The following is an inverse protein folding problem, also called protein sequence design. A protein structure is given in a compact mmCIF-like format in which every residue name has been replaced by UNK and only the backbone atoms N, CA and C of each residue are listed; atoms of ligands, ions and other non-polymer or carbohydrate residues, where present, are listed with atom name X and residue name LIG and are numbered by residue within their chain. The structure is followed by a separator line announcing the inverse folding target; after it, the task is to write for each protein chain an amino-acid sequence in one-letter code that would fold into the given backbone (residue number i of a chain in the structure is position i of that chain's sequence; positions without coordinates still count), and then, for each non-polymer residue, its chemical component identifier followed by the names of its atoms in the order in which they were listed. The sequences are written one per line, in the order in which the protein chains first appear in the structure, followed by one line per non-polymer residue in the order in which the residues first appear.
data_IF_197080123860
#
_entry.id   IF_197080123860
#
_cell.length_a   1.000
_cell.length_b   1.000
_cell.length_c   1.000
_cell.angle_alpha   90.00
_cell.angle_beta   90.00
_cell.angle_gamma   90.00
#
_symmetry.space_group_name_H-M   'P 1'
#
loop_
_entity.id
_entity.type
_entity.pdbx_description
1 polymer ?
#
# COMPACT_ATOMS: atom_id res chain seq x y z
N UNK A 1 3.42 50.65 10.38
CA UNK A 1 2.34 49.28 10.33
C UNK A 1 1.94 49.69 8.94
N UNK A 2 2.69 48.28 8.21
CA UNK A 2 2.38 47.43 6.86
C UNK A 2 3.44 46.53 6.88
N UNK A 3 2.46 45.38 6.68
CA UNK A 3 2.75 44.15 7.11
C UNK A 3 3.67 43.78 6.13
N UNK A 4 5.10 43.53 6.30
CA UNK A 4 6.35 43.14 5.49
C UNK A 4 6.29 41.39 5.98
N UNK A 5 5.10 40.97 5.45
CA UNK A 5 4.79 38.84 5.30
C UNK A 5 6.02 38.62 4.75
N UNK A 6 6.72 38.04 5.69
CA UNK A 6 7.99 37.41 5.66
C UNK A 6 7.70 36.53 4.11
N UNK A 7 8.60 36.17 3.14
CA UNK A 7 8.54 35.25 1.92
C UNK A 7 8.53 34.05 2.35
N UNK A 8 9.66 33.45 3.44
CA UNK A 8 9.18 31.99 4.19
C UNK A 8 8.01 31.71 4.94
N UNK A 9 7.09 32.44 5.31
CA UNK A 9 5.61 32.17 6.14
C UNK A 9 4.97 31.60 4.88
N UNK A 10 5.09 32.52 3.73
CA UNK A 10 4.60 32.23 2.43
C UNK A 10 4.60 31.05 2.14
N UNK A 11 6.00 30.81 1.63
CA UNK A 11 6.24 29.55 1.15
C UNK A 11 5.96 28.38 2.54
N UNK A 12 6.46 28.10 3.66
CA UNK A 12 5.79 27.42 4.56
C UNK A 12 4.54 27.02 4.10
N UNK A 13 3.17 28.57 4.38
CA UNK A 13 1.68 28.21 3.88
C UNK A 13 1.73 27.03 2.65
N UNK A 14 2.65 27.33 1.36
CA UNK A 14 2.48 26.84 0.54
C UNK A 14 2.72 25.08 1.02
N UNK A 15 3.54 25.23 1.41
CA UNK A 15 4.38 23.86 1.94
C UNK A 15 3.29 22.92 2.71
N UNK A 16 2.22 23.40 3.70
CA UNK A 16 1.38 22.62 4.27
C UNK A 16 0.33 22.52 3.49
N UNK A 17 -0.18 23.37 2.85
CA UNK A 17 -1.08 22.90 1.57
C UNK A 17 -1.00 22.06 0.40
N UNK A 18 0.42 21.80 -0.01
CA UNK A 18 1.00 20.92 -0.82
C UNK A 18 0.89 19.48 -0.01
N UNK A 19 1.13 19.72 1.51
CA UNK A 19 1.49 18.52 2.09
C UNK A 19 -0.28 17.68 2.17
N UNK A 20 -0.97 18.93 2.33
CA UNK A 20 -2.66 18.42 2.45
C UNK A 20 -3.15 17.92 1.26
N UNK A 21 -2.49 17.91 0.39
CA UNK A 21 -2.76 17.88 -1.20
C UNK A 21 -3.78 18.69 -2.12
N UNK A 22 -3.73 20.19 -1.25
CA UNK A 22 -4.43 21.24 -1.94
C UNK A 22 -3.39 22.28 -2.88
N UNK A 23 -2.89 21.24 -3.91
CA UNK A 23 -1.65 21.75 -4.71
C UNK A 23 -1.81 23.34 -5.30
N UNK A 24 -3.17 23.55 -5.66
CA UNK A 24 -3.87 25.16 -6.40
C UNK A 24 -3.92 26.28 -5.66
N UNK A 25 -4.35 25.44 -4.28
CA UNK A 25 -4.00 26.66 -2.86
C UNK A 25 -2.37 26.93 -3.25
N UNK A 26 -1.81 26.20 -2.62
CA UNK A 26 -0.52 26.12 -2.38
C UNK A 26 0.66 26.69 -3.50
N UNK A 27 0.21 27.10 -5.11
CA UNK A 27 0.72 27.47 -6.22
C UNK A 27 0.63 29.07 -5.62
N UNK A 28 -0.52 29.24 -5.23
CA UNK A 28 -0.85 30.67 -5.29
C UNK A 28 0.17 31.38 -3.71
N UNK A 29 0.36 30.65 -3.00
CA UNK A 29 1.60 31.03 -1.87
C UNK A 29 2.53 31.13 -2.32
N UNK A 30 3.46 29.80 -2.81
CA UNK A 30 4.55 29.92 -3.71
C UNK A 30 5.09 30.95 -4.68
N UNK A 31 4.21 31.47 -5.41
CA UNK A 31 3.81 32.72 -6.01
C UNK A 31 4.54 33.98 -5.86
N UNK A 32 3.71 34.15 -4.82
CA UNK A 32 3.33 35.64 -4.22
C UNK A 32 4.97 35.09 -3.05
N UNK A 33 5.61 34.01 -2.61
CA UNK A 33 6.61 34.23 -1.98
C UNK A 33 7.72 34.49 -2.78
N UNK A 34 7.85 34.11 -4.29
CA UNK A 34 9.21 34.09 -5.20
C UNK A 34 8.78 35.31 -6.07
N UNK A 35 7.39 36.08 -5.96
CA UNK A 35 7.66 37.85 -6.30
C UNK A 35 8.34 38.68 -5.07
N UNK A 36 8.66 37.80 -3.64
CA UNK A 36 8.96 39.01 -3.03
C UNK A 36 10.81 38.34 -2.75
N UNK A 37 11.06 36.85 -3.03
CA UNK A 37 12.60 36.77 -2.88
C UNK A 37 12.12 35.98 -3.36
N UNK A 38 13.60 35.93 -4.70
CA UNK A 38 13.30 35.08 -6.42
C UNK A 38 14.02 33.44 -5.79
N UNK A 39 14.96 33.62 -4.18
CA UNK A 39 15.69 32.66 -3.78
C UNK A 39 14.99 31.58 -2.24
N UNK A 40 13.64 32.40 -2.40
CA UNK A 40 13.04 31.62 -0.87
C UNK A 40 13.19 29.80 -0.85
N UNK A 41 13.31 29.75 -2.01
CA UNK A 41 13.22 28.13 -1.57
C UNK A 41 14.66 27.74 -1.22
N UNK A 42 15.62 28.68 -1.71
CA UNK A 42 16.76 27.98 -1.16
C UNK A 42 17.24 28.17 0.54
N UNK A 43 16.90 29.69 0.47
CA UNK A 43 16.88 30.04 2.07
C UNK A 43 15.55 29.09 3.06
N UNK A 44 14.60 28.48 2.51
CA UNK A 44 13.94 27.71 3.07
C UNK A 44 14.11 26.48 3.75
N UNK A 45 15.06 25.99 2.04
CA UNK A 45 15.67 24.26 2.28
C UNK A 45 16.92 24.20 3.31
N UNK A 46 17.58 25.67 3.63
CA UNK A 46 18.32 25.86 4.57
C UNK A 46 18.43 25.79 5.71
N UNK A 47 17.12 26.66 5.96
CA UNK A 47 16.47 26.74 7.43
C UNK A 47 15.93 25.41 7.63
N UNK A 48 15.13 24.02 6.90
CA UNK A 48 14.98 22.47 7.13
C UNK A 48 16.41 22.26 7.45
N UNK A 49 17.05 22.32 6.86
CA UNK A 49 18.50 21.64 7.22
C UNK A 49 19.06 21.91 8.51
N UNK A 50 18.91 22.89 9.01
CA UNK A 50 19.50 23.46 10.43
C UNK A 50 18.56 23.14 11.60
N UNK A 51 17.43 23.36 11.49
CA UNK A 51 15.98 22.43 12.18
C UNK A 51 16.41 21.03 12.51
N UNK A 52 17.14 20.42 11.34
CA UNK A 52 16.98 18.74 11.23
C UNK A 52 18.13 18.84 11.81
N UNK A 53 19.63 19.23 11.78
CA UNK A 53 20.85 19.61 12.52
C UNK A 53 20.28 19.59 13.71
N UNK A 54 19.77 20.66 14.43
CA UNK A 54 19.54 20.71 15.59
C UNK A 54 18.54 19.85 16.48
N UNK A 55 17.51 19.50 15.37
CA UNK A 55 16.79 18.52 16.07
C UNK A 55 17.65 16.85 16.19
N UNK A 56 18.62 16.57 15.65
CA UNK A 56 19.41 15.53 16.00
C UNK A 56 20.63 15.63 16.63
N UNK A 57 20.86 17.13 17.23
CA UNK A 57 21.65 17.19 18.43
C UNK A 57 21.19 17.35 19.41
N UNK A 58 19.92 18.25 19.23
CA UNK A 58 19.06 17.67 20.64
C UNK A 58 18.65 16.55 20.95
N UNK A 59 18.11 15.54 20.04
CA UNK A 59 17.86 14.29 20.18
C UNK A 59 19.84 13.34 21.06
N UNK A 60 20.39 13.74 20.49
CA UNK A 60 22.20 13.10 20.84
C UNK A 60 22.12 14.09 22.80
N UNK A 61 21.53 15.12 22.66
CA UNK A 61 21.37 15.87 24.16
C UNK A 61 20.65 15.27 25.12
N UNK A 62 19.62 14.51 24.58
CA UNK A 62 18.51 13.64 24.93
C UNK A 62 18.71 12.30 25.08
N UNK A 63 19.85 11.93 24.56
CA UNK A 63 20.17 10.27 24.69
C UNK A 63 21.49 10.24 25.81
N UNK A 64 21.95 11.77 25.93
CA UNK A 64 23.21 12.24 26.84
C UNK A 64 22.68 12.38 28.43
N UNK A 65 21.56 13.00 28.32
CA UNK A 65 21.29 13.42 29.67
C UNK A 65 20.56 12.22 30.14
N UNK A 66 19.81 11.31 29.57
CA UNK A 66 19.56 10.15 29.78
C UNK A 66 20.41 8.86 30.05
N UNK A 67 21.86 9.41 29.78
CA UNK A 67 23.00 8.84 29.59
C UNK A 67 24.22 9.17 31.02
N UNK A 68 23.81 10.39 31.74
CA UNK A 68 23.93 11.13 33.03
C UNK A 68 23.40 10.45 34.05
N UNK A 69 22.16 10.27 34.12
CA UNK A 69 21.77 9.18 35.01
C UNK A 69 21.57 7.50 34.80
N UNK A 70 22.45 7.50 34.01
CA UNK A 70 22.99 5.83 33.51
C UNK A 70 23.97 5.97 32.96
N UNK A 71 25.01 6.22 34.20
CA UNK A 71 26.64 5.72 34.78
C UNK A 71 27.08 5.48 36.04
N UNK A 72 26.94 4.46 36.58
CA UNK A 72 27.50 3.92 37.45
C UNK A 72 27.81 2.47 37.49
N UNK A 73 28.97 2.29 37.11
CA UNK A 73 29.93 0.76 37.21
C UNK A 73 29.25 -0.19 35.93
N UNK A 74 30.03 -0.38 34.91
CA UNK A 74 30.83 -1.64 34.50
C UNK A 74 31.02 -2.64 35.62
N UNK A 75 30.41 -2.57 36.86
CA UNK A 75 31.04 -3.35 37.53
C UNK A 75 29.85 -4.80 37.78
N UNK A 76 30.24 -6.16 37.86
CA UNK A 76 29.10 -7.07 37.96
C UNK A 76 28.58 -7.03 38.63
N UNK A 77 27.51 -6.07 39.14
CA UNK A 77 26.47 -6.08 39.88
C UNK A 77 25.55 -6.46 39.39
N UNK A 78 24.84 -7.58 39.83
CA UNK A 78 23.31 -8.93 39.85
C UNK A 78 22.52 -7.43 40.49
N UNK A 79 21.80 -6.99 39.37
CA UNK A 79 20.08 -5.99 39.78
C UNK A 79 19.77 -7.22 40.38
N UNK A 80 19.43 -7.07 41.61
CA UNK A 80 18.25 -7.31 42.41
C UNK A 80 17.37 -7.77 41.62
N UNK A 81 17.18 -9.25 40.86
CA UNK A 81 15.73 -9.82 40.72
C UNK A 81 15.11 -9.40 42.02
N UNK A 82 14.12 -8.11 42.23
CA UNK A 82 13.23 -7.96 42.87
C UNK A 82 12.29 -8.94 42.14
N UNK A 83 12.26 -10.64 42.89
CA UNK A 83 11.24 -11.60 42.28
C UNK A 83 9.81 -10.49 42.23
N UNK A 84 9.64 -10.00 41.60
CA UNK A 84 7.92 -9.46 41.07
C UNK A 84 7.26 -10.60 40.99
N UNK A 85 7.07 -11.00 42.15
CA UNK A 85 5.91 -12.29 42.54
C UNK A 85 4.47 -12.07 41.17
N UNK A 86 4.43 -12.06 40.18
CA UNK A 86 3.52 -11.91 39.11
C UNK A 86 3.12 -12.67 39.11
N UNK A 87 1.51 -12.80 39.84
CA UNK A 87 0.64 -14.04 39.20
C UNK A 87 0.55 -15.01 38.16
N UNK A 88 0.59 -16.35 38.35
CA UNK A 88 0.11 -17.01 37.73
C UNK A 88 -0.61 -16.59 36.33
N UNK A 89 0.02 -16.92 34.97
CA UNK A 89 -0.95 -16.69 33.88
C UNK A 89 -1.44 -18.12 33.40
N UNK A 90 -2.68 -17.47 34.16
CA UNK A 90 -4.00 -18.84 34.07
C UNK A 90 -3.46 -19.94 32.26
N UNK A 91 -3.70 -19.17 31.71
CA UNK A 91 -3.89 -19.26 30.31
C UNK A 91 -2.92 -20.29 29.86
N UNK A 92 -1.42 -19.84 30.33
CA UNK A 92 0.38 -20.40 29.87
C UNK A 92 0.04 -21.43 30.89
N UNK A 93 -0.50 -21.43 31.80
CA UNK A 93 -0.22 -22.72 32.95
C UNK A 93 -1.74 -23.85 33.03
N UNK A 94 -2.59 -23.38 32.29
CA UNK A 94 -3.84 -24.41 32.10
C UNK A 94 -3.95 -25.12 30.97
N UNK A 95 -3.35 -24.46 30.07
CA UNK A 95 -3.20 -25.46 28.76
C UNK A 95 -1.86 -25.44 27.94
N UNK A 96 -2.17 -26.61 27.73
CA UNK A 96 -0.82 -26.88 26.38
C UNK A 96 -0.69 -26.32 25.48
N UNK A 97 0.83 -26.41 25.08
CA UNK A 97 1.39 -25.44 23.66
C UNK A 97 0.66 -26.00 22.51
N UNK A 98 0.14 -27.25 22.22
CA UNK A 98 -0.84 -28.19 21.51
C UNK A 98 -2.32 -27.14 21.41
N UNK A 99 -3.18 -26.89 22.56
CA UNK A 99 -4.13 -26.38 22.47
C UNK A 99 -3.83 -24.48 22.56
N UNK A 100 -2.81 -23.82 22.78
CA UNK A 100 -2.43 -22.55 22.65
C UNK A 100 -2.14 -22.25 21.08
N UNK A 101 -1.59 -23.49 20.50
CA UNK A 101 -1.60 -22.92 18.69
C UNK A 101 -2.53 -23.27 18.30
N UNK A 102 -3.78 -23.99 18.70
CA UNK A 102 -4.85 -23.88 17.70
C UNK A 102 -6.06 -22.69 17.99
N UNK A 103 -5.51 -22.34 19.35
CA UNK A 103 -5.92 -20.77 19.62
C UNK A 103 -5.21 -19.27 18.56
N UNK A 104 -3.85 -19.47 18.61
CA UNK A 104 -3.32 -18.59 17.70
C UNK A 104 -3.94 -18.84 16.18
N UNK A 105 -4.43 -20.28 15.88
CA UNK A 105 -4.19 -20.88 14.47
C UNK A 105 -5.34 -20.24 14.13
N UNK A 106 -6.66 -19.75 14.85
CA UNK A 106 -7.93 -19.19 15.21
C UNK A 106 -7.68 -17.80 15.04
N UNK A 107 -6.93 -16.92 15.61
CA UNK A 107 -6.19 -15.79 15.68
C UNK A 107 -5.97 -15.45 14.39
N UNK A 108 -4.95 -16.16 13.65
CA UNK A 108 -4.85 -15.98 12.46
C UNK A 108 -5.58 -15.86 11.51
N UNK A 109 -6.37 -16.53 11.69
CA UNK A 109 -7.17 -16.65 10.68
C UNK A 109 -8.37 -15.43 10.42
N UNK A 110 -8.15 -14.58 11.80
CA UNK A 110 -9.82 -13.62 12.10
C UNK A 110 -8.84 -12.78 11.86
N UNK A 111 -7.51 -11.95 12.18
CA UNK A 111 -6.54 -10.93 12.01
C UNK A 111 -5.13 -11.28 12.03
N UNK A 112 -4.67 -10.99 11.28
CA UNK A 112 -2.55 -10.55 11.14
C UNK A 112 -2.57 -9.68 12.46
N UNK A 113 -3.29 -8.91 12.39
CA UNK A 113 -2.82 -7.80 13.62
C UNK A 113 -2.80 -8.12 14.72
N UNK A 114 -3.95 -9.12 15.11
CA UNK A 114 -4.21 -9.15 16.35
C UNK A 114 -3.28 -10.63 16.83
N UNK A 115 -2.79 -11.24 15.90
CA UNK A 115 -1.44 -12.42 15.55
C UNK A 115 -0.22 -11.73 16.17
N UNK A 116 0.26 -10.65 15.54
CA UNK A 116 0.97 -10.01 15.95
C UNK A 116 0.86 -9.43 17.76
N UNK A 117 0.09 -8.38 18.15
CA UNK A 117 -0.54 -8.02 18.68
C UNK A 117 -0.20 -9.44 20.04
N UNK A 118 -0.74 -10.70 19.89
CA UNK A 118 -0.49 -11.67 20.88
C UNK A 118 0.51 -11.57 21.02
N UNK A 119 1.49 -11.93 19.78
CA UNK A 119 2.91 -11.97 20.10
C UNK A 119 3.78 -11.16 20.76
N UNK A 120 3.33 -9.90 21.25
CA UNK A 120 3.98 -9.15 22.03
C UNK A 120 3.77 -8.89 23.84
N UNK A 121 2.78 -9.87 24.05
CA UNK A 121 2.37 -10.26 25.26
C UNK A 121 3.27 -10.67 26.50
N UNK A 122 3.91 -11.81 25.64
CA UNK A 122 4.72 -12.48 26.55
C UNK A 122 5.80 -13.38 25.84
N UNK A 123 6.80 -13.99 26.05
CA UNK A 123 8.14 -14.38 25.74
C UNK A 123 7.58 -15.57 25.08
N UNK A 124 6.50 -16.50 26.06
CA UNK A 124 5.88 -17.77 25.31
C UNK A 124 4.85 -17.94 24.25
N UNK A 125 3.58 -16.55 24.21
CA UNK A 125 3.47 -16.58 22.79
C UNK A 125 4.34 -16.25 21.79
N UNK A 126 5.36 -15.50 22.04
CA UNK A 126 6.01 -15.15 21.01
C UNK A 126 6.96 -16.21 20.11
N UNK A 127 7.49 -17.02 20.93
CA UNK A 127 7.64 -18.42 20.17
C UNK A 127 6.69 -19.15 19.90
N UNK A 128 5.52 -19.66 20.38
CA UNK A 128 4.52 -20.04 19.80
C UNK A 128 4.07 -19.61 18.13
N UNK A 129 3.98 -18.19 18.36
CA UNK A 129 3.32 -17.22 17.19
C UNK A 129 4.60 -17.30 15.90
N UNK A 130 5.60 -17.53 16.38
CA UNK A 130 7.01 -17.11 15.73
C UNK A 130 8.33 -18.16 14.89
N UNK A 131 8.31 -19.13 16.33
CA UNK A 131 8.93 -20.05 15.97
C UNK A 131 8.93 -20.90 15.88
N UNK A 132 7.38 -21.32 15.73
CA UNK A 132 6.33 -22.61 15.32
C UNK A 132 5.96 -22.61 14.07
N UNK A 133 6.22 -23.52 12.90
CA UNK A 133 5.75 -23.58 11.65
C UNK A 133 4.24 -22.99 11.45
N UNK A 134 3.29 -23.87 12.34
CA UNK A 134 2.31 -23.99 11.77
C UNK A 134 1.20 -22.79 11.98
N UNK A 135 1.36 -21.39 12.98
CA UNK A 135 0.97 -20.25 12.32
C UNK A 135 1.00 -19.96 10.79
N UNK A 136 2.08 -19.72 10.60
CA UNK A 136 2.91 -18.97 9.22
C UNK A 136 2.28 -20.32 7.83
N UNK A 137 2.04 -21.67 8.16
CA UNK A 137 1.33 -22.57 7.50
C UNK A 137 -0.34 -21.90 6.74
N UNK A 138 -0.99 -22.57 8.38
CA UNK A 138 -2.51 -21.54 8.64
C UNK A 138 -2.20 -20.53 7.83
N UNK A 139 -1.80 -19.09 7.72
CA UNK A 139 -1.68 -17.80 7.04
C UNK A 139 -1.66 -17.63 5.71
N UNK A 140 -0.44 -18.55 5.62
CA UNK A 140 -0.16 -19.13 3.58
C UNK A 140 -0.92 -19.91 3.27
N UNK A 141 -1.88 -20.63 4.05
CA UNK A 141 -2.99 -21.35 3.06
C UNK A 141 -4.50 -20.48 3.04
N UNK A 142 -4.48 -19.82 3.80
CA UNK A 142 -5.81 -18.36 3.92
C UNK A 142 -5.70 -17.88 2.87
N UNK A 143 -4.21 -17.29 2.79
CA UNK A 143 -4.26 -16.00 1.52
C UNK A 143 -3.71 -16.74 0.09
N UNK A 144 -3.23 -17.97 0.16
CA UNK A 144 -3.36 -18.53 -1.28
C UNK A 144 -4.31 -19.42 -1.95
N UNK A 145 -4.93 -19.82 -0.69
CA UNK A 145 -6.19 -20.50 -1.23
C UNK A 145 -7.35 -19.77 -1.88
N UNK A 146 -6.79 -18.41 -1.84
CA UNK A 146 -7.73 -17.32 -2.28
C UNK A 146 -7.38 -16.50 -3.92
N UNK A 147 -6.28 -17.13 -3.70
CA UNK A 147 -5.82 -16.41 -4.78
C UNK A 147 -6.12 -17.02 -6.31
N UNK A 148 -6.53 -16.24 -7.37
CA UNK A 148 -6.77 -17.19 -8.36
C UNK A 148 -5.91 -17.05 -9.64
N UNK A 149 -5.27 -18.42 -10.56
CA UNK A 149 -4.28 -18.75 -11.48
C UNK A 149 -4.81 -18.71 -12.36
N UNK A 150 -4.11 -18.44 -13.84
CA UNK A 150 -4.45 -18.61 -15.26
C UNK A 150 -4.66 -20.27 -15.46
N UNK A 151 -6.10 -20.54 -15.82
CA UNK A 151 -6.35 -22.15 -15.78
C UNK A 151 -5.55 -22.60 -17.12
N UNK A 152 -5.80 -21.58 -18.30
CA UNK A 152 -4.76 -22.11 -19.47
C UNK A 152 -3.15 -22.23 -19.16
N UNK A 153 -2.95 -21.37 -18.71
CA UNK A 153 -1.60 -21.67 -17.93
C UNK A 153 -0.90 -22.84 -17.61
N UNK A 154 -1.97 -23.10 -16.33
CA UNK A 154 -2.15 -24.19 -15.40
C UNK A 154 -2.08 -25.58 -16.01
N UNK A 155 -3.50 -25.74 -17.55
CA UNK A 155 -3.49 -26.78 -17.67
C UNK A 155 -2.18 -26.82 -19.58
N UNK A 156 -1.75 -25.80 -20.10
CA UNK A 156 -0.48 -26.01 -20.56
C UNK A 156 0.89 -26.16 -20.30
N UNK A 157 0.99 -26.10 -18.52
CA UNK A 157 2.53 -26.14 -18.43
C UNK A 157 2.18 -28.00 -17.16
N UNK A 158 1.00 -28.44 -17.63
CA UNK A 158 0.79 -29.79 -16.74
C UNK A 158 0.48 -29.54 -15.49
N UNK A 159 0.28 -28.64 -15.04
CA UNK A 159 0.27 -28.21 -13.43
C UNK A 159 -1.61 -28.68 -13.28
N UNK A 160 -1.79 -29.48 -12.77
CA UNK A 160 -3.06 -29.83 -12.01
C UNK A 160 -3.27 -28.90 -10.60
N UNK A 161 -2.35 -28.74 -10.13
CA UNK A 161 -2.49 -27.82 -8.27
C UNK A 161 -1.07 -26.93 -8.37
N UNK A 162 -1.55 -25.91 -7.73
CA UNK A 162 -0.61 -24.48 -7.66
C UNK A 162 0.09 -25.01 -6.16
N UNK A 163 -0.84 -25.51 -5.08
CA UNK A 163 0.41 -25.96 -4.33
C UNK A 163 1.19 -26.74 -4.33
N UNK A 164 1.30 -28.01 -5.40
CA UNK A 164 2.31 -28.98 -5.87
C UNK A 164 3.56 -27.93 -6.04
N UNK A 165 2.98 -26.98 -7.07
CA UNK A 165 4.19 -25.94 -7.84
C UNK A 165 5.08 -25.44 -6.69
N UNK A 166 3.98 -24.65 -5.33
CA UNK A 166 4.48 -23.61 -4.51
C UNK A 166 5.38 -24.97 -3.52
N UNK A 167 4.95 -26.22 -3.19
CA UNK A 167 5.79 -27.30 -1.99
C UNK A 167 7.33 -27.38 -2.95
N UNK A 168 7.16 -27.82 -4.20
CA UNK A 168 8.71 -27.53 -4.92
C UNK A 168 9.54 -26.26 -4.74
N UNK A 169 8.89 -25.52 -4.82
CA UNK A 169 9.86 -23.87 -4.57
C UNK A 169 10.00 -23.52 -3.24
N UNK A 170 9.00 -23.65 -2.18
CA UNK A 170 9.17 -23.06 -1.19
C UNK A 170 9.21 -24.32 0.16
N UNK A 171 8.42 -25.57 -0.23
CA UNK A 171 8.66 -26.94 0.69
C UNK A 171 7.78 -26.81 1.56
N UNK A 172 8.46 -26.82 3.19
CA UNK A 172 8.06 -26.54 4.23
C UNK A 172 8.10 -24.91 5.04
N UNK A 173 8.71 -24.37 4.03
CA UNK A 173 9.32 -23.30 4.67
C UNK A 173 8.17 -21.79 4.28
N UNK A 174 6.77 -22.09 5.26
CA UNK A 174 5.69 -21.05 4.84
C UNK A 174 6.37 -19.42 5.36
N UNK A 175 6.95 -19.48 6.37
CA UNK A 175 7.74 -17.78 6.52
C UNK A 175 8.30 -17.43 5.46
N UNK A 176 9.40 -18.12 4.50
CA UNK A 176 10.04 -17.65 3.20
C UNK A 176 8.99 -17.25 2.19
N UNK A 177 8.00 -18.47 2.06
CA UNK A 177 6.52 -18.30 0.62
C UNK A 177 5.59 -16.92 0.99
N UNK A 178 5.63 -16.64 2.50
CA UNK A 178 4.81 -15.59 2.72
C UNK A 178 5.84 -14.61 2.44
N UNK A 179 7.28 -14.20 2.16
CA UNK A 179 7.71 -13.18 2.37
C UNK A 179 7.86 -12.99 0.48
N UNK A 180 8.32 -14.29 -0.59
CA UNK A 180 8.48 -14.29 -1.70
C UNK A 180 7.46 -14.29 -2.55
N UNK A 181 6.22 -15.04 -2.25
CA UNK A 181 5.17 -15.42 -3.21
C UNK A 181 4.51 -15.12 -3.32
N UNK A 182 4.41 -13.84 -4.73
CA UNK A 182 3.26 -12.85 -4.62
C UNK A 182 1.96 -13.00 -4.51
N UNK A 183 1.02 -12.53 -4.07
CA UNK A 183 -0.62 -12.34 -3.83
C UNK A 183 -1.02 -10.65 -3.96
N UNK A 184 -2.48 -11.15 -4.34
CA UNK A 184 -3.37 -10.11 -4.53
C UNK A 184 -3.85 -9.96 -2.76
N UNK A 185 -4.45 -8.79 -2.25
CA UNK A 185 -5.20 -8.15 -1.14
C UNK A 185 -5.93 -7.72 -1.22
N UNK A 186 -7.30 -8.52 -0.84
CA UNK A 186 -8.74 -8.48 -0.76
C UNK A 186 -9.30 -7.48 0.39
N UNK A 187 -8.45 -7.19 1.69
CA UNK A 187 -9.15 -6.07 2.61
C UNK A 187 -9.27 -4.92 2.06
N UNK A 188 -9.35 -4.56 1.43
CA UNK A 188 -8.95 -2.98 1.14
C UNK A 188 -9.00 -2.57 -0.63
N UNK A 189 -9.02 -1.43 -1.06
CA UNK A 189 -8.58 -0.97 -2.57
C UNK A 189 -7.20 -0.74 -3.20
N UNK A 190 -6.50 -0.84 -4.37
CA UNK A 190 -5.60 -0.55 -4.74
C UNK A 190 -6.12 0.74 -5.65
N UNK A 191 -5.19 1.94 -5.32
CA UNK A 191 -5.67 3.26 -5.99
C UNK A 191 -4.03 3.63 -6.55
N UNK A 192 -4.41 4.10 -7.69
CA UNK A 192 -3.59 4.87 -8.44
C UNK A 192 -3.91 6.47 -8.92
N UNK A 193 -2.97 7.06 -8.01
CA UNK A 193 -3.31 9.23 -8.26
C UNK A 193 -2.26 8.93 -9.53
N UNK A 194 -3.29 9.72 -9.86
CA UNK A 194 -2.37 10.37 -11.77
C UNK A 194 -3.03 11.98 -11.38
N UNK A 195 -1.49 12.70 -11.67
CA UNK A 195 -2.07 14.35 -11.78
C UNK A 195 -1.41 14.87 -12.99
N UNK A 196 -2.22 15.31 -13.95
CA UNK A 196 -1.69 15.68 -15.26
C UNK A 196 -1.66 17.24 -15.80
N UNK A 197 -1.06 18.45 -16.59
CA UNK A 197 -1.56 19.66 -16.62
C UNK A 197 -2.15 19.31 -17.84
N UNK A 198 -3.25 20.34 -17.84
CA UNK A 198 -3.90 20.81 -18.96
C UNK A 198 -3.62 22.09 -19.12
N UNK A 199 -3.65 22.35 -20.31
CA UNK A 199 -3.18 23.71 -21.03
C UNK A 199 -4.69 24.12 -21.72
N UNK A 200 -5.19 25.41 -21.09
CA UNK A 200 -6.21 25.89 -21.49
C UNK A 200 -6.08 26.64 -23.04
N UNK A 201 -7.34 26.76 -23.48
CA UNK A 201 -7.66 27.58 -24.64
C UNK A 201 -7.64 29.00 -24.69
N UNK A 202 -6.22 29.44 -25.52
CA UNK A 202 -5.76 30.47 -26.31
C UNK A 202 -7.24 31.57 -26.20
N UNK A 203 -7.63 32.65 -25.82
CA UNK A 203 -8.22 33.97 -26.24
C UNK A 203 -7.08 34.63 -27.57
N UNK A 204 -7.59 34.50 -28.43
CA UNK A 204 -6.78 35.53 -29.54
C UNK A 204 -5.95 36.71 -29.45
N UNK A 205 -4.93 36.71 -29.33
CA UNK A 205 -3.79 37.93 -29.10
C UNK A 205 -2.89 37.47 -28.08
N UNK A 206 -3.32 36.65 -26.89
CA UNK A 206 -2.54 36.23 -25.73
C UNK A 206 -1.18 35.58 -26.05
N UNK A 207 -0.09 35.95 -25.49
CA UNK A 207 1.49 35.84 -25.45
C UNK A 207 1.19 33.74 -24.65
N UNK A 208 1.79 33.17 -25.22
CA UNK A 208 1.95 31.96 -24.83
C UNK A 208 2.53 31.82 -23.78
N UNK A 209 3.38 32.64 -22.88
CA UNK A 209 3.99 32.83 -21.87
C UNK A 209 3.10 32.85 -20.68
N UNK A 210 1.71 33.40 -20.81
CA UNK A 210 0.98 33.49 -19.72
C UNK A 210 -0.33 32.53 -19.67
N UNK A 211 0.03 31.38 -20.00
CA UNK A 211 -0.86 30.29 -20.05
C UNK A 211 -1.50 29.83 -18.88
N UNK A 212 -2.62 29.86 -18.32
CA UNK A 212 -2.76 29.25 -16.75
C UNK A 212 -3.05 27.84 -17.46
N UNK A 213 -2.02 27.07 -15.97
CA UNK A 213 -1.91 25.48 -16.25
C UNK A 213 -3.39 25.29 -15.05
N UNK A 214 -4.05 24.00 -15.67
CA UNK A 214 -4.98 23.53 -14.97
C UNK A 214 -4.02 22.27 -14.50
N UNK A 215 -3.85 21.62 -13.29
CA UNK A 215 -3.52 20.80 -12.86
C UNK A 215 -5.24 19.43 -13.08
N UNK A 216 -4.66 18.63 -13.23
CA UNK A 216 -6.53 17.70 -12.93
C UNK A 216 -5.95 16.54 -12.38
N UNK A 217 -6.48 16.08 -11.40
CA UNK A 217 -6.19 14.99 -10.83
C UNK A 217 -7.03 14.28 -10.98
N UNK A 218 -6.68 12.54 -11.61
CA UNK A 218 -7.99 11.48 -11.68
C UNK A 218 -7.40 10.68 -10.64
N UNK A 219 -8.50 9.27 -10.25
CA UNK A 219 -7.81 8.39 -9.49
C UNK A 219 -8.31 6.64 -10.36
N UNK A 220 -7.14 6.20 -10.25
CA UNK A 220 -8.08 4.72 -10.53
C UNK A 220 -8.05 4.03 -9.66
N UNK A 221 -9.28 3.00 -9.60
CA UNK A 221 -9.72 2.20 -8.19
C UNK A 221 -9.20 0.39 -8.35
N UNK A 222 -9.42 -0.24 -7.76
CA UNK A 222 -9.23 -1.39 -8.48
C UNK A 222 -9.16 -2.28 -6.71
N UNK A 223 -10.60 -3.24 -6.79
CA UNK A 223 -11.08 -3.81 -5.63
C UNK A 223 -10.87 -5.16 -6.04
N UNK A 224 -10.17 -6.00 -5.37
CA UNK A 224 -10.27 -7.61 -5.56
C UNK A 224 -11.03 -8.50 -5.19
N UNK A 225 -11.29 -9.67 -5.33
CA UNK A 225 -12.41 -10.83 -4.86
C UNK A 225 -11.93 -11.82 -4.93
N UNK A 226 -11.80 -12.93 -3.92
CA UNK A 226 -11.59 -13.92 -4.09
C UNK A 226 -11.68 -14.69 -5.24
N UNK A 227 -13.13 -14.56 -5.42
CA UNK A 227 -13.74 -15.31 -6.64
C UNK A 227 -13.44 -14.93 -8.15
N UNK A 228 -12.35 -14.47 -8.43
CA UNK A 228 -11.51 -13.76 -9.26
C UNK A 228 -12.29 -13.06 -10.10
N UNK A 229 -13.36 -11.70 -9.17
CA UNK A 229 -13.96 -10.98 -9.75
C UNK A 229 -13.16 -9.96 -9.50
N UNK A 230 -12.91 -8.55 -9.90
CA UNK A 230 -12.22 -7.27 -9.74
C UNK A 230 -13.59 -5.99 -9.93
N UNK A 231 -13.75 -4.81 -9.32
CA UNK A 231 -13.95 -4.21 -9.47
C UNK A 231 -13.26 -3.52 -9.99
N UNK A 232 -13.30 -1.98 -11.32
CA UNK A 232 -12.38 -0.88 -11.28
C UNK A 232 -13.80 0.27 -11.95
N UNK A 233 -13.11 1.36 -11.48
CA UNK A 233 -13.07 2.70 -11.63
C UNK A 233 -12.29 3.76 -11.98
N UNK A 234 -12.26 4.10 -12.88
CA UNK A 234 -11.60 5.60 -13.19
C UNK A 234 -12.67 7.05 -13.14
N UNK A 235 -12.19 7.88 -12.39
CA UNK A 235 -13.37 8.91 -11.68
C UNK A 235 -12.12 10.43 -11.40
N UNK A 236 -12.83 11.28 -10.82
CA UNK A 236 -12.07 12.57 -10.80
C UNK A 236 -12.19 12.47 -8.96
N UNK A 237 -13.05 11.89 -8.33
CA UNK A 237 -13.54 11.58 -7.21
C UNK A 237 -12.62 11.10 -6.03
N UNK A 238 -12.27 11.96 -5.11
CA UNK A 238 -11.54 11.28 -4.19
C UNK A 238 -11.44 9.77 -3.78
N UNK A 239 -10.79 9.50 -3.04
CA UNK A 239 -10.87 8.17 -2.10
C UNK A 239 -11.63 8.23 -1.05
N UNK A 240 -12.04 9.59 -0.22
CA UNK A 240 -13.02 9.52 1.07
C UNK A 240 -14.45 9.39 -0.06
N UNK A 241 -14.62 9.65 -0.77
CA UNK A 241 -15.91 9.41 -1.06
C UNK A 241 -16.10 8.08 -2.10
N UNK A 242 -15.08 7.62 -2.29
CA UNK A 242 -15.41 6.58 -3.50
C UNK A 242 -14.92 5.41 -2.44
N UNK A 243 -14.13 5.00 -1.71
CA UNK A 243 -13.84 4.05 -0.86
C UNK A 243 -14.85 3.80 0.01
N UNK A 244 -15.75 3.93 1.11
CA UNK A 244 -16.41 3.88 1.85
C UNK A 244 -17.70 2.70 1.00
N UNK A 245 -18.34 3.06 -0.57
CA UNK A 245 -18.88 2.65 -0.88
C UNK A 245 -18.54 1.69 -2.22
N UNK A 246 -17.36 1.62 -2.24
CA UNK A 246 -16.85 1.11 -3.47
C UNK A 246 -16.65 -0.61 -3.15
N UNK A 247 -17.73 -1.05 -3.18
CA UNK A 247 -18.03 -2.76 -3.80
C UNK A 247 -18.96 -3.22 -4.69
N UNK A 248 -18.96 -4.29 -4.86
CA UNK A 248 -19.36 -4.86 -5.84
C UNK A 248 -21.02 -5.09 -5.59
N UNK A 249 -21.54 -4.75 -4.76
CA UNK A 249 -23.29 -5.29 -4.44
C UNK A 249 -23.43 -3.42 -4.81
N UNK A 250 -23.07 -2.52 -4.60
CA UNK A 250 -22.72 -0.97 -5.11
C UNK A 250 -22.47 -0.60 -6.25
N UNK A 251 -22.12 -1.33 -7.77
CA UNK A 251 -21.27 -1.15 -8.32
C UNK A 251 -22.62 -0.67 -9.49
N UNK A 252 -24.18 -0.91 -9.64
CA UNK A 252 -25.13 -0.54 -10.31
C UNK A 252 -25.08 1.17 -10.32
N UNK A 253 -24.51 1.72 -8.64
CA UNK A 253 -24.95 3.21 -8.40
C UNK A 253 -23.81 3.66 -8.88
N UNK A 254 -22.78 2.84 -9.07
CA UNK A 254 -21.15 3.91 -9.26
C UNK A 254 -21.32 3.72 -10.93
N UNK A 255 -21.09 5.20 -11.45
CA UNK A 255 -20.92 5.79 -11.98
C UNK A 255 -19.21 5.30 -13.15
N UNK A 256 -19.54 4.56 -14.07
CA UNK A 256 -18.49 3.76 -15.20
C UNK A 256 -17.36 3.06 -14.11
N UNK A 257 -18.31 2.64 -13.17
CA UNK A 257 -17.58 0.81 -12.86
C UNK A 257 -17.78 0.30 -13.50
N UNK A 258 -16.57 -0.70 -13.83
CA UNK A 258 -16.42 -2.14 -14.49
C UNK A 258 -16.23 -2.93 -13.49
N UNK A 259 -17.20 -4.33 -13.86
CA UNK A 259 -16.77 -5.60 -12.95
C UNK A 259 -15.96 -6.23 -14.51
N UNK A 260 -14.85 -6.73 -13.95
CA UNK A 260 -13.67 -7.30 -14.44
C UNK A 260 -13.42 -8.72 -13.83
N UNK A 261 -12.71 -9.99 -14.77
CA UNK A 261 -11.85 -10.81 -13.75
C UNK A 261 -10.77 -10.50 -14.01
N UNK A 262 -10.10 -11.47 -13.00
CA UNK A 262 -8.44 -11.08 -12.86
C UNK A 262 -7.76 -12.66 -12.21
N UNK A 263 -6.30 -13.01 -12.62
CA UNK A 263 -5.77 -13.81 -12.59
C UNK A 263 -4.52 -13.83 -12.44
N UNK A 264 -3.89 -14.40 -11.55
CA UNK A 264 -2.27 -14.58 -11.68
C UNK A 264 -1.70 -15.77 -12.53
N UNK A 265 -0.50 -14.74 -13.42
CA UNK A 265 -0.01 -15.41 -14.31
C UNK A 265 0.82 -16.61 -13.28
N UNK A 266 1.42 -17.51 -14.09
CA UNK A 266 2.41 -18.92 -13.59
C UNK A 266 3.55 -18.65 -13.94
N UNK A 267 3.89 -17.17 -14.98
CA UNK A 267 5.23 -16.81 -15.28
C UNK A 267 6.30 -16.37 -14.42
N UNK A 268 7.30 -16.35 -14.64
CA UNK A 268 8.30 -15.15 -14.16
C UNK A 268 8.18 -14.72 -12.54
N UNK A 269 8.07 -15.54 -11.63
CA UNK A 269 7.79 -15.53 -10.19
C UNK A 269 6.41 -15.27 -9.60
N UNK A 270 5.29 -15.66 -10.28
CA UNK A 270 4.04 -15.73 -10.02
C UNK A 270 3.17 -14.24 -9.61
N UNK A 271 3.95 -13.21 -10.10
CA UNK A 271 4.11 -12.28 -9.52
C UNK A 271 3.13 -11.29 -10.82
N UNK A 272 2.78 -11.63 -12.02
CA UNK A 272 2.39 -11.04 -12.47
C UNK A 272 0.53 -11.42 -12.64
N UNK A 273 -0.29 -10.28 -12.97
CA UNK A 273 -1.58 -9.92 -12.63
C UNK A 273 -2.21 -9.32 -14.30
N UNK A 274 -2.90 -10.54 -14.38
CA UNK A 274 -4.09 -10.38 -15.58
C UNK A 274 -5.51 -9.59 -15.12
N UNK A 275 -5.79 -8.44 -16.00
CA UNK A 275 -7.36 -8.10 -15.52
C UNK A 275 -7.85 -8.15 -17.30
N UNK A 276 -9.13 -8.88 -17.11
CA UNK A 276 -9.95 -8.91 -18.24
C UNK A 276 -11.11 -8.14 -18.21
N UNK A 277 -11.09 -7.34 -19.05
CA UNK A 277 -12.81 -6.29 -18.64
C UNK A 277 -13.46 -6.57 -20.64
N UNK A 278 -14.52 -7.15 -20.39
CA UNK A 278 -15.41 -7.14 -21.88
C UNK A 278 -15.85 -5.94 -21.70
N UNK A 279 -16.25 -5.16 -22.74
CA UNK A 279 -17.14 -4.10 -22.98
C UNK A 279 -18.28 -4.60 -24.30
N UNK A 280 -19.53 -4.73 -23.84
CA UNK A 280 -20.32 -5.35 -24.77
C UNK A 280 -20.67 -3.94 -25.92
N UNK A 281 -20.73 -2.39 -25.34
CA UNK A 281 -21.01 -1.72 -26.35
C UNK A 281 -20.24 -1.54 -27.64
N UNK A 282 -19.45 -1.96 -27.26
CA UNK A 282 -17.89 -1.47 -28.13
C UNK A 282 -17.60 -2.96 -28.89
N UNK A 283 -18.03 -4.19 -28.70
CA UNK A 283 -17.24 -5.41 -28.80
C UNK A 283 -15.84 -5.35 -28.50
N UNK A 284 -15.49 -5.10 -27.61
CA UNK A 284 -13.90 -5.36 -27.39
C UNK A 284 -13.61 -5.70 -25.85
N UNK A 285 -12.43 -6.17 -26.11
CA UNK A 285 -12.06 -7.24 -24.70
C UNK A 285 -10.69 -6.51 -24.71
N UNK A 286 -10.61 -5.79 -23.36
CA UNK A 286 -9.22 -5.50 -22.74
C UNK A 286 -8.46 -6.33 -21.98
N UNK A 287 -7.09 -6.24 -22.38
CA UNK A 287 -6.38 -6.79 -21.27
C UNK A 287 -5.72 -6.21 -20.44
N UNK A 288 -5.21 -5.82 -19.19
CA UNK A 288 -4.41 -5.16 -18.33
C UNK A 288 -3.42 -5.96 -17.59
N UNK A 289 -2.37 -5.48 -17.96
CA UNK A 289 -0.96 -6.49 -16.99
C UNK A 289 -0.37 -5.69 -16.21
N UNK A 290 -0.22 -6.15 -14.57
CA UNK A 290 0.46 -5.56 -14.06
C UNK A 290 1.48 -6.34 -13.17
N UNK A 291 2.45 -6.02 -12.54
CA UNK A 291 3.30 -6.82 -11.74
C UNK A 291 2.86 -6.24 -10.77
N UNK A 292 2.95 -7.13 -9.43
CA UNK A 292 2.89 -7.21 -8.06
C UNK A 292 4.22 -6.97 -7.86
N UNK A 293 4.44 -6.52 -6.86
CA UNK A 293 5.89 -5.79 -6.16
C UNK A 293 5.31 -5.14 -4.57
N UNK A 294 6.84 -4.78 -4.46
CA UNK A 294 6.45 -4.37 -2.96
C UNK A 294 6.64 -2.82 -2.75
N UNK A 295 6.24 -1.98 -1.61
CA UNK A 295 6.14 -0.99 -1.26
C UNK A 295 6.52 -0.42 -0.09
N UNK A 296 7.99 -0.49 -0.32
CA UNK A 296 9.08 -0.02 0.51
C UNK A 296 9.35 -1.54 1.74
N UNK A 297 9.34 -1.48 2.93
CA UNK A 297 9.09 -2.69 3.70
C UNK A 297 7.98 -3.56 3.85
N UNK A 298 6.41 -2.66 2.70
CA UNK A 298 5.11 -3.38 2.78
C UNK A 298 5.11 -4.62 1.92
N UNK A 299 5.05 -5.52 2.04
CA UNK A 299 5.02 -6.38 0.63
C UNK A 299 3.89 -6.81 0.26
N UNK A 300 4.14 -6.91 -1.71
CA UNK A 300 3.20 -6.75 -2.51
C UNK A 300 1.81 -6.06 -2.08
N UNK A 301 2.18 -4.66 -2.17
CA UNK A 301 1.49 -3.11 -1.74
C UNK A 301 1.79 -2.73 -2.50
N UNK A 302 2.29 -3.19 -4.08
CA UNK A 302 2.04 -2.32 -5.41
C UNK A 302 1.50 -2.80 -6.13
N UNK A 303 1.08 -2.47 -7.31
CA UNK A 303 0.85 -2.97 -8.58
C UNK A 303 1.31 -2.02 -9.97
N UNK A 304 2.46 -2.43 -10.33
CA UNK A 304 2.78 -1.74 -11.38
C UNK A 304 2.76 -2.19 -13.08
N UNK A 305 2.12 -0.83 -13.66
CA UNK A 305 1.63 -1.60 -15.20
C UNK A 305 2.92 -1.99 -15.96
N UNK A 306 2.57 -2.87 -16.91
CA UNK A 306 3.30 -3.37 -17.51
C UNK A 306 2.99 -3.29 -18.97
N UNK A 307 1.74 -4.13 -19.54
CA UNK A 307 0.79 -3.37 -20.66
C UNK A 307 -0.67 -3.07 -20.65
N UNK A 308 -1.68 -3.06 -21.73
CA UNK A 308 -3.03 -2.71 -21.70
C UNK A 308 -3.21 -3.32 -23.20
N UNK A 309 -3.63 -4.24 -23.30
CA UNK A 309 -4.39 -4.71 -24.90
C UNK A 309 -5.71 -4.32 -25.32
N UNK A 310 -6.05 -4.04 -26.19
CA UNK A 310 -7.28 -4.35 -26.73
C UNK A 310 -7.53 -4.82 -28.17
N UNK A 311 -8.84 -5.96 -27.88
CA UNK A 311 -8.81 -6.63 -28.56
C UNK A 311 -9.94 -6.85 -29.04
N UNK A 312 -10.42 -6.48 -31.03
CA UNK A 312 -11.63 -6.61 -31.77
C UNK A 312 -12.29 -7.68 -31.73
N UNK A 313 -13.13 -7.94 -32.00
CA UNK A 313 -13.99 -9.37 -32.90
C UNK A 313 -13.08 -9.73 -33.99
N UNK A 314 -12.74 -8.93 -34.94
CA UNK A 314 -12.19 -9.25 -35.77
C UNK A 314 -10.83 -9.83 -35.82
N UNK A 315 -10.05 -9.82 -33.84
CA UNK A 315 -9.04 -10.33 -33.64
C UNK A 315 -7.50 -9.14 -34.02
N UNK A 316 -8.19 -8.04 -34.22
CA UNK A 316 -7.37 -6.92 -34.39
C UNK A 316 -6.54 -6.47 -33.40
N UNK A 317 -5.68 -6.84 -32.14
CA UNK A 317 -4.98 -6.33 -31.60
C UNK A 317 -3.99 -5.13 -31.43
N UNK A 318 -5.26 -4.23 -30.22
CA UNK A 318 -4.59 -2.97 -29.83
C UNK A 318 -3.52 -2.85 -29.00
N UNK A 319 -2.25 -2.71 -28.84
CA UNK A 319 -1.01 -2.22 -28.02
C UNK A 319 -1.24 -0.83 -27.32
N UNK A 320 -1.25 -0.98 -26.04
CA UNK A 320 -0.51 0.62 -25.05
C UNK A 320 -0.04 0.21 -24.12
N UNK A 321 1.52 0.64 -24.44
CA UNK A 321 2.42 0.55 -23.36
C UNK A 321 1.95 1.46 -22.61
N UNK A 322 1.73 1.34 -20.94
CA UNK A 322 1.76 2.07 -19.82
C UNK A 322 2.61 1.94 -19.11
N UNK A 323 4.00 1.20 -19.02
CA UNK A 323 5.44 1.46 -17.80
C UNK A 323 5.47 2.28 -17.49
N UNK A 324 5.64 3.86 -17.85
CA UNK A 324 5.43 4.92 -17.57
C UNK A 324 4.55 5.70 -16.11
N UNK A 325 3.01 4.93 -16.92
CA UNK A 325 1.63 5.30 -15.40
C UNK A 325 1.95 5.11 -14.11
N UNK A 326 1.26 5.21 -13.39
CA UNK A 326 1.45 5.29 -11.94
C UNK A 326 1.04 4.49 -11.58
N UNK A 327 1.85 3.67 -10.77
CA UNK A 327 1.51 2.06 -9.78
C UNK A 327 0.04 2.69 -9.14
N UNK A 328 -0.48 1.16 -9.33
CA UNK A 328 -1.53 1.57 -7.50
C UNK A 328 -1.00 1.00 -6.65
N UNK A 329 -1.11 1.22 -5.56
CA UNK A 329 -0.98 1.51 -4.31
C UNK A 329 -2.06 0.60 -3.31
N UNK A 330 -1.72 -0.23 -2.25
CA UNK A 330 -3.12 -0.75 -1.82
C UNK A 330 -3.15 -0.09 -0.09
N UNK A 331 -4.58 0.38 -0.10
CA UNK A 331 -5.34 0.64 0.92
C UNK A 331 -5.54 0.07 1.35
N UNK A 332 -5.76 -0.02 2.90
CA UNK A 332 -6.67 -1.04 3.72
C UNK A 332 -7.79 -0.65 3.66
N UNK A 333 -8.89 -1.19 4.14
CA UNK A 333 -10.34 -0.50 4.87
C UNK A 333 -10.83 -1.98 5.59
N UNK A 334 -10.73 -1.34 7.06
CA UNK A 334 -11.70 -1.55 8.02
C UNK A 334 -12.89 -2.55 8.18
N UNK A 335 -13.75 -2.05 7.19
CA UNK A 335 -15.01 -2.70 6.87
C UNK A 335 -15.86 -1.63 5.88
N UNK A 336 -15.96 -2.97 4.62
CA UNK A 336 -17.22 -2.40 4.22
C UNK A 336 -18.61 -2.69 4.23
N UNK A 337 -19.55 -1.66 4.74
CA UNK A 337 -20.67 -1.62 5.02
C UNK A 337 -21.33 -2.80 4.69
N UNK A 338 -20.94 -3.78 4.13
CA UNK A 338 -21.57 -5.29 3.33
C UNK A 338 -20.90 -6.57 3.68
N UNK A 339 -19.74 -6.57 4.22
CA UNK A 339 -18.99 -7.49 4.85
C UNK A 339 -19.63 -8.08 5.65
#
# INVERSE_FOLDING_TARGET
MDEGIDAITLWEQGTAKERAGAMTDAIKYYRKALKIEPNVEKIYRKKLHEEWKLSEELKKLELSEGAENASTNEQSEEIPQEEIDLPPCWILEMLSDEILLRIINEIVLSSAETWVNLSLTCKKFNALCFSDSTPYRTFARYIYSRQVYNENEMRLNGISDVQTLADTIWGQNYKKMLTERPYIKFHGVYISVVNYLRHGSIPEGSSSLLNPIHMITYYRYLRFYPNGSCLRLLTTNDPSIVVPSFSIENQPDIKDADICTWSLSLDEGLGRLAIKRTRTKDELEFLEELQISNQGHRPFNKLKWINSSATKLDGTVMEFSLQKEKPFIFSRVKYYSTD
#
